data_IF_000614327195
#
_entry.id   IF_000614327195
#
_cell.length_a   1.000
_cell.length_b   1.000
_cell.length_c   1.000
_cell.angle_alpha   90.00
_cell.angle_beta   90.00
_cell.angle_gamma   90.00
#
_symmetry.space_group_name_H-M   'P 1'
#
loop_
_entity.id
_entity.type
_entity.pdbx_description
1 polymer ?
#
# COMPACT_ATOMS: atom_id res chain seq x y z
N UNK A 1 -19.36 20.90 38.44
CA UNK A 1 -17.87 21.35 38.45
C UNK A 1 -17.15 20.29 37.89
N UNK A 2 -15.84 20.03 37.38
CA UNK A 2 -15.54 20.12 36.08
C UNK A 2 -14.49 19.48 35.35
N UNK A 3 -14.14 19.32 34.45
CA UNK A 3 -13.06 19.13 33.59
C UNK A 3 -12.95 17.44 34.20
N UNK A 4 -12.80 16.82 32.68
CA UNK A 4 -12.17 16.51 31.28
C UNK A 4 -10.28 16.14 31.58
N UNK A 5 -10.64 14.79 31.47
CA UNK A 5 -8.89 14.24 31.30
C UNK A 5 -8.96 13.44 29.93
N UNK A 6 -8.47 13.78 28.86
CA UNK A 6 -8.09 13.03 27.52
C UNK A 6 -6.89 12.28 27.81
N UNK A 7 -7.06 10.67 27.92
CA UNK A 7 -5.68 9.90 27.65
C UNK A 7 -6.14 9.43 26.18
N UNK A 8 -5.11 9.85 25.17
CA UNK A 8 -5.16 9.32 23.81
C UNK A 8 -4.56 8.08 24.02
N UNK A 9 -5.15 6.81 23.78
CA UNK A 9 -4.80 5.49 23.27
C UNK A 9 -4.14 5.33 22.27
N UNK A 10 -2.96 5.35 21.48
CA UNK A 10 -2.81 5.33 20.07
C UNK A 10 -2.26 4.01 19.96
N UNK A 11 -3.04 3.39 19.18
CA UNK A 11 -2.91 1.99 18.82
C UNK A 11 -2.22 1.84 17.53
N UNK A 12 -1.15 1.13 17.18
CA UNK A 12 -0.21 1.16 16.35
C UNK A 12 -0.42 -0.38 16.23
N UNK A 13 -0.86 -0.21 15.01
CA UNK A 13 -1.01 -2.18 14.46
C UNK A 13 0.06 -2.27 13.15
N UNK A 14 0.98 -2.96 13.90
CA UNK A 14 1.86 -3.47 13.31
C UNK A 14 1.45 -4.87 11.85
N UNK A 15 1.78 -4.62 10.65
CA UNK A 15 1.44 -5.78 10.07
C UNK A 15 2.73 -6.25 9.72
N UNK A 16 3.38 -7.55 9.89
CA UNK A 16 4.45 -8.29 9.55
C UNK A 16 3.71 -8.94 8.00
N UNK A 17 5.02 -8.75 7.00
CA UNK A 17 5.23 -9.04 5.92
C UNK A 17 5.85 -10.30 5.59
N UNK A 18 4.68 -11.08 5.55
CA UNK A 18 5.07 -12.51 4.85
C UNK A 18 4.88 -12.64 3.31
N UNK A 19 5.49 -13.24 2.47
CA UNK A 19 5.39 -13.78 1.10
C UNK A 19 5.11 -12.86 -0.33
N UNK A 20 6.09 -12.69 -0.74
CA UNK A 20 6.16 -12.03 -2.51
C UNK A 20 5.29 -12.55 -3.17
N UNK A 21 4.23 -11.81 -3.56
CA UNK A 21 3.88 -11.55 -4.87
C UNK A 21 4.71 -10.91 -6.20
N UNK A 22 5.03 -11.46 -7.13
CA UNK A 22 5.59 -10.41 -8.14
C UNK A 22 4.55 -9.75 -8.56
N UNK A 23 5.12 -8.31 -8.57
CA UNK A 23 4.08 -6.64 -9.00
C UNK A 23 4.22 -6.64 -10.62
N UNK A 24 4.27 -7.61 -11.48
CA UNK A 24 3.96 -7.73 -12.81
C UNK A 24 2.62 -8.25 -13.19
N UNK A 25 1.93 -8.44 -12.28
CA UNK A 25 0.36 -8.36 -12.82
C UNK A 25 -0.72 -7.62 -12.64
N UNK A 26 -0.42 -6.85 -11.23
CA UNK A 26 -1.23 -5.79 -10.79
C UNK A 26 -1.01 -4.15 -12.14
N UNK A 27 0.39 -4.34 -12.84
CA UNK A 27 0.43 -3.36 -13.70
C UNK A 27 -0.71 -3.42 -15.14
N UNK A 28 -0.97 -4.82 -15.35
CA UNK A 28 -1.76 -4.81 -16.83
C UNK A 28 -3.17 -4.75 -16.34
N UNK A 29 -3.65 -4.44 -15.34
CA UNK A 29 -5.28 -4.40 -14.24
C UNK A 29 -5.24 -2.69 -14.29
N UNK A 30 -4.46 -2.17 -14.04
CA UNK A 30 -4.36 -1.21 -13.70
C UNK A 30 -4.02 -0.09 -15.65
N UNK A 31 -4.04 -0.49 -16.10
CA UNK A 31 -3.72 -0.13 -17.67
C UNK A 31 -5.34 -0.44 -18.12
N UNK A 32 -6.28 -0.81 -17.98
CA UNK A 32 -7.63 -0.60 -18.43
C UNK A 32 -8.67 -0.27 -17.73
N UNK A 33 -8.23 0.24 -16.49
CA UNK A 33 -9.04 1.07 -15.69
C UNK A 33 -9.13 2.80 -15.83
N UNK A 34 -7.77 3.23 -16.25
CA UNK A 34 -7.50 4.32 -16.83
C UNK A 34 -8.21 4.72 -18.40
N UNK A 35 -8.69 3.75 -19.42
CA UNK A 35 -9.71 3.66 -20.23
C UNK A 35 -11.14 3.42 -19.94
N UNK A 36 -11.60 3.45 -18.67
CA UNK A 36 -13.20 3.49 -17.86
C UNK A 36 -13.02 4.82 -17.32
N UNK A 37 -11.71 5.06 -17.38
CA UNK A 37 -11.70 6.52 -16.36
C UNK A 37 -12.37 7.61 -17.35
N UNK A 38 -11.54 7.73 -18.36
CA UNK A 38 -11.48 8.46 -19.43
C UNK A 38 -12.63 8.66 -20.08
N UNK A 39 -13.56 7.43 -20.13
CA UNK A 39 -14.80 7.90 -21.08
C UNK A 39 -16.00 8.36 -19.95
N UNK A 40 -15.71 8.46 -18.85
CA UNK A 40 -16.66 8.55 -17.33
C UNK A 40 -16.26 9.95 -17.06
N UNK A 41 -15.11 10.62 -17.80
CA UNK A 41 -14.73 12.24 -17.42
C UNK A 41 -15.46 13.01 -18.84
N UNK A 42 -15.42 12.53 -19.71
CA UNK A 42 -15.92 12.85 -21.33
C UNK A 42 -17.63 13.15 -21.02
N UNK A 43 -18.26 12.14 -20.57
CA UNK A 43 -19.88 12.71 -20.17
C UNK A 43 -20.55 13.43 -19.28
N UNK A 44 -19.89 14.00 -18.19
CA UNK A 44 -20.21 14.99 -17.03
C UNK A 44 -19.60 16.18 -17.54
N UNK A 45 -19.88 17.12 -18.22
CA UNK A 45 -19.25 18.30 -18.21
C UNK A 45 -20.54 19.02 -19.12
N UNK A 46 -21.82 19.28 -18.84
CA UNK A 46 -23.01 20.86 -19.40
C UNK A 46 -23.29 20.57 -18.47
N UNK A 47 -23.80 22.02 -17.98
CA UNK A 47 -24.32 22.36 -16.97
C UNK A 47 -25.99 22.81 -17.18
N UNK A 48 -26.86 22.38 -15.93
CA UNK A 48 -28.34 22.43 -15.95
C UNK A 48 -29.60 21.53 -16.33
N UNK A 49 -29.72 20.98 -15.30
CA UNK A 49 -31.00 20.88 -15.26
C UNK A 49 -31.50 19.70 -13.43
N UNK A 50 -31.84 20.25 -12.66
CA UNK A 50 -32.14 19.55 -11.28
C UNK A 50 -33.49 18.63 -11.86
N UNK A 51 -33.08 17.71 -11.27
CA UNK A 51 -34.24 16.55 -10.92
C UNK A 51 -34.81 15.57 -11.80
N UNK A 52 -34.96 14.67 -11.31
CA UNK A 52 -35.49 12.83 -11.67
C UNK A 52 -34.67 12.07 -11.97
N UNK A 53 -34.53 11.16 -11.42
CA UNK A 53 -34.19 9.86 -11.65
C UNK A 53 -33.67 8.90 -10.74
N UNK A 54 -33.88 8.38 -9.28
CA UNK A 54 -34.46 6.95 -9.56
C UNK A 54 -33.48 5.74 -9.63
N UNK A 55 -33.18 5.57 -7.78
CA UNK A 55 -32.94 4.32 -7.68
C UNK A 55 -32.74 3.17 -9.24
N UNK A 56 -31.33 2.61 -9.32
CA UNK A 56 -31.69 1.78 -9.86
C UNK A 56 -30.66 0.49 -8.89
N UNK A 57 -31.60 -0.57 -8.76
CA UNK A 57 -31.00 -1.95 -7.98
C UNK A 57 -29.67 -2.55 -8.44
N UNK A 58 -29.30 -3.05 -7.70
CA UNK A 58 -28.22 -4.08 -7.25
C UNK A 58 -29.06 -5.35 -7.56
N UNK A 59 -29.30 -5.72 -8.84
CA UNK A 59 -30.22 -6.63 -9.35
C UNK A 59 -29.32 -6.98 -11.06
N UNK A 60 -28.94 -7.24 -11.10
CA UNK A 60 -28.15 -7.64 -12.31
C UNK A 60 -26.97 -8.32 -12.96
N UNK A 61 -26.70 -9.45 -12.40
CA UNK A 61 -25.58 -10.60 -12.44
C UNK A 61 -25.82 -11.72 -11.70
N UNK A 62 -27.04 -12.11 -12.42
CA UNK A 62 -27.49 -13.39 -12.38
C UNK A 62 -28.58 -13.73 -14.03
N UNK A 63 -27.50 -13.46 -15.38
CA UNK A 63 -28.31 -14.40 -16.07
C UNK A 63 -27.09 -14.06 -17.37
N UNK A 64 -26.51 -15.22 -17.64
CA UNK A 64 -25.13 -14.99 -18.82
C UNK A 64 -25.58 -16.43 -19.48
N UNK A 65 -27.07 -17.02 -19.87
CA UNK A 65 -27.46 -17.85 -20.59
C UNK A 65 -26.48 -18.73 -21.92
N UNK A 66 -26.34 -19.95 -21.95
CA UNK A 66 -25.80 -20.43 -22.98
C UNK A 66 -26.41 -19.89 -23.68
N UNK A 67 -25.90 -19.53 -25.08
CA UNK A 67 -26.29 -19.78 -26.52
C UNK A 67 -25.33 -20.40 -27.30
N UNK A 68 -25.38 -21.71 -27.37
CA UNK A 68 -24.39 -22.89 -27.74
C UNK A 68 -24.93 -22.92 -29.32
N UNK A 69 -24.33 -22.03 -30.46
CA UNK A 69 -24.64 -22.49 -32.03
C UNK A 69 -23.51 -23.47 -32.31
N UNK A 70 -24.48 -24.21 -32.63
CA UNK A 70 -23.65 -25.55 -33.43
C UNK A 70 -23.81 -25.50 -34.86
N UNK A 71 -22.35 -24.78 -35.24
CA UNK A 71 -22.63 -25.27 -36.83
C UNK A 71 -21.60 -25.74 -37.40
N UNK A 72 -22.48 -26.86 -38.28
CA UNK A 72 -21.88 -27.98 -38.83
C UNK A 72 -21.07 -28.00 -39.98
N UNK A 73 -19.83 -28.74 -39.69
CA UNK A 73 -18.63 -29.38 -40.95
C UNK A 73 -18.30 -28.38 -41.80
N UNK A 74 -17.25 -28.83 -42.75
CA UNK A 74 -16.44 -30.59 -42.84
C UNK A 74 -14.86 -30.76 -42.36
N UNK A 75 -14.73 -31.70 -42.23
CA UNK A 75 -13.12 -32.28 -42.62
C UNK A 75 -12.13 -31.16 -42.79
N UNK A 76 -10.98 -31.64 -41.95
CA UNK A 76 -9.68 -31.71 -42.11
C UNK A 76 -8.37 -31.85 -41.01
N UNK A 77 -8.07 -32.79 -40.85
CA UNK A 77 -6.30 -32.97 -40.16
C UNK A 77 -6.59 -31.87 -38.97
N UNK A 78 -5.63 -32.28 -37.81
CA UNK A 78 -4.88 -32.54 -36.91
C UNK A 78 -4.89 -32.92 -35.86
N UNK A 79 -4.56 -34.09 -35.22
CA UNK A 79 -4.58 -34.50 -33.62
C UNK A 79 -2.94 -33.79 -33.65
N UNK A 80 -3.26 -32.96 -32.62
CA UNK A 80 -2.16 -31.97 -31.69
C UNK A 80 -2.88 -30.93 -30.68
N UNK A 81 -4.17 -30.76 -30.98
CA UNK A 81 -4.38 -29.41 -30.12
C UNK A 81 -5.28 -30.11 -28.65
N UNK A 82 -5.73 -31.56 -29.07
CA UNK A 82 -6.50 -32.10 -27.61
C UNK A 82 -6.20 -31.63 -26.42
N UNK A 83 -4.85 -32.32 -26.26
CA UNK A 83 -3.61 -32.33 -25.26
C UNK A 83 -3.86 -31.09 -24.13
N UNK A 84 -3.71 -29.59 -24.61
CA UNK A 84 -3.85 -28.49 -23.95
C UNK A 84 -4.88 -28.41 -23.53
N UNK A 85 -6.60 -28.40 -23.93
CA UNK A 85 -7.23 -28.21 -23.41
C UNK A 85 -8.04 -29.07 -21.80
N UNK A 86 -7.42 -30.29 -22.15
CA UNK A 86 -7.75 -31.38 -21.00
C UNK A 86 -7.05 -30.70 -20.10
N UNK A 87 -5.61 -30.47 -19.80
CA UNK A 87 -4.60 -29.42 -18.84
C UNK A 87 -5.34 -28.37 -18.38
N UNK A 88 -5.74 -27.34 -19.23
CA UNK A 88 -6.53 -26.12 -18.75
C UNK A 88 -7.99 -26.28 -18.02
N UNK A 89 -8.53 -27.37 -18.46
CA UNK A 89 -9.88 -27.72 -18.00
C UNK A 89 -9.42 -28.24 -16.52
N UNK A 90 -8.24 -29.48 -16.61
CA UNK A 90 -7.88 -29.94 -14.95
C UNK A 90 -7.53 -28.77 -14.02
N UNK A 91 -6.49 -27.39 -14.79
CA UNK A 91 -6.47 -26.26 -13.94
C UNK A 91 -7.26 -25.47 -13.44
N UNK A 92 -8.13 -25.38 -14.53
CA UNK A 92 -9.42 -24.75 -14.48
C UNK A 92 -10.64 -25.44 -13.19
N UNK A 93 -10.47 -26.46 -13.38
CA UNK A 93 -11.10 -27.56 -12.35
C UNK A 93 -10.52 -27.32 -10.86
N UNK A 94 -9.13 -27.35 -10.75
CA UNK A 94 -8.24 -27.38 -9.78
C UNK A 94 -7.90 -25.85 -8.56
N UNK A 95 -8.43 -24.83 -9.56
CA UNK A 95 -8.58 -23.84 -9.28
C UNK A 95 -10.21 -23.37 -8.79
N UNK A 96 -10.86 -23.90 -9.39
CA UNK A 96 -12.66 -23.94 -8.41
C UNK A 96 -12.47 -25.16 -7.54
N UNK A 97 -11.54 -25.80 -7.35
CA UNK A 97 -11.94 -27.20 -6.39
C UNK A 97 -11.18 -26.11 -5.24
N UNK A 98 -10.21 -25.30 -5.44
CA UNK A 98 -9.69 -24.57 -4.10
C UNK A 98 -10.08 -23.52 -3.78
N UNK A 99 -10.95 -23.37 -4.78
CA UNK A 99 -12.67 -21.65 -4.81
C UNK A 99 -13.40 -22.38 -3.61
N UNK A 100 -13.11 -23.60 -3.97
CA UNK A 100 -15.03 -24.10 -3.48
C UNK A 100 -14.80 -25.37 -2.17
N UNK A 101 -13.19 -24.93 -1.83
CA UNK A 101 -13.56 -25.96 -0.57
C UNK A 101 -13.35 -24.38 0.62
N UNK A 102 -14.66 -24.16 1.26
CA UNK A 102 -15.49 -23.41 2.05
C UNK A 102 -14.48 -23.29 3.05
N UNK A 103 -14.40 -21.62 3.16
CA UNK A 103 -14.17 -21.64 4.82
C UNK A 103 -14.11 -21.61 5.37
N UNK A 104 -13.42 -22.32 6.08
CA UNK A 104 -14.00 -23.36 7.53
C UNK A 104 -15.13 -22.85 8.35
N UNK A 105 -15.81 -23.12 9.12
CA UNK A 105 -17.24 -22.81 9.57
C UNK A 105 -17.09 -21.65 10.88
N UNK A 106 -16.15 -21.38 10.91
CA UNK A 106 -15.58 -20.28 11.86
C UNK A 106 -15.05 -18.81 11.09
N UNK A 107 -14.55 -19.03 9.85
CA UNK A 107 -14.25 -18.21 8.92
C UNK A 107 -15.53 -16.91 8.50
N UNK A 108 -16.26 -18.24 8.18
CA UNK A 108 -17.58 -17.64 7.51
C UNK A 108 -18.08 -16.61 8.46
N UNK A 109 -18.61 -17.07 9.53
CA UNK A 109 -19.02 -16.96 11.06
C UNK A 109 -18.96 -15.47 11.32
N UNK A 110 -17.25 -15.04 11.09
CA UNK A 110 -15.97 -14.05 11.14
C UNK A 110 -16.76 -13.10 10.42
N UNK A 111 -16.93 -13.47 8.91
CA UNK A 111 -17.01 -12.35 8.17
C UNK A 111 -18.69 -12.14 7.94
N UNK A 112 -19.59 -12.92 8.07
CA UNK A 112 -20.59 -12.85 8.63
C UNK A 112 -21.03 -11.12 9.69
N UNK A 113 -20.52 -11.61 10.55
CA UNK A 113 -20.72 -10.41 11.82
C UNK A 113 -20.08 -9.72 11.41
N UNK A 114 -18.82 -9.64 10.55
CA UNK A 114 -18.16 -8.17 10.50
C UNK A 114 -19.00 -8.04 9.65
N UNK A 115 -20.08 -7.96 8.31
CA UNK A 115 -20.82 -7.72 7.91
C UNK A 115 -21.84 -7.20 8.00
N UNK A 116 -22.48 -7.49 9.36
CA UNK A 116 -23.87 -7.73 10.23
C UNK A 116 -23.43 -5.82 10.66
N UNK A 117 -22.11 -5.92 11.88
CA UNK A 117 -21.48 -5.23 12.34
C UNK A 117 -21.77 -3.58 11.63
N UNK A 118 -21.17 -3.78 10.55
CA UNK A 118 -20.51 -2.43 9.11
C UNK A 118 -22.39 -2.06 8.98
N UNK A 119 -23.00 -3.14 8.19
CA UNK A 119 -24.65 -2.75 8.29
C UNK A 119 -25.58 -2.11 9.58
N UNK A 120 -25.09 -2.31 11.04
CA UNK A 120 -26.07 -1.87 11.66
C UNK A 120 -25.27 -0.11 12.38
N UNK A 121 -23.70 -0.12 11.87
CA UNK A 121 -23.35 1.27 11.88
C UNK A 121 -23.83 2.05 10.89
N UNK A 122 -23.74 1.03 9.73
CA UNK A 122 -24.87 1.96 8.89
C UNK A 122 -26.37 2.77 9.02
N UNK A 123 -26.53 1.88 9.64
CA UNK A 123 -28.22 2.21 9.89
C UNK A 123 -27.69 3.13 11.12
N UNK A 124 -27.36 3.08 12.28
CA UNK A 124 -27.40 3.76 13.09
C UNK A 124 -26.91 5.14 12.41
N UNK A 125 -26.07 5.26 11.61
CA UNK A 125 -25.50 6.54 10.73
C UNK A 125 -26.47 7.37 10.00
N UNK A 126 -27.62 6.73 9.49
CA UNK A 126 -28.75 7.47 8.24
C UNK A 126 -29.91 7.25 9.44
N UNK A 127 -29.88 7.20 10.89
CA UNK A 127 -30.70 7.89 11.78
C UNK A 127 -30.11 9.00 12.16
N UNK A 128 -29.16 8.59 12.94
CA UNK A 128 -27.87 10.61 13.03
C UNK A 128 -28.45 11.12 11.88
N UNK A 129 -28.16 11.15 10.89
CA UNK A 129 -28.16 11.77 9.56
C UNK A 129 -29.76 12.59 9.36
N UNK A 130 -30.75 11.61 9.74
CA UNK A 130 -32.14 12.02 9.48
C UNK A 130 -32.63 12.90 10.86
N UNK A 131 -31.89 12.54 11.86
CA UNK A 131 -32.24 13.59 13.33
C UNK A 131 -31.58 14.98 12.97
N UNK A 132 -30.16 14.85 12.38
CA UNK A 132 -29.82 16.72 12.28
C UNK A 132 -30.54 16.90 10.80
N UNK A 133 -30.98 16.20 10.20
CA UNK A 133 -31.79 17.08 8.99
C UNK A 133 -32.68 17.74 9.55
N UNK A 134 -33.45 16.85 10.61
CA UNK A 134 -34.86 17.36 11.08
C UNK A 134 -34.61 18.69 11.94
N UNK A 135 -33.11 18.77 12.69
CA UNK A 135 -32.84 19.50 13.25
C UNK A 135 -32.19 20.93 12.91
N UNK A 136 -32.23 20.77 11.38
CA UNK A 136 -31.47 21.89 10.69
C UNK A 136 -32.72 22.65 9.92
N UNK A 137 -33.98 21.84 9.95
CA UNK A 137 -34.75 22.22 8.91
C UNK A 137 -35.69 23.00 10.12
N UNK A 138 -35.72 22.73 11.51
CA UNK A 138 -36.22 23.23 12.24
C UNK A 138 -35.36 24.80 13.11
N UNK A 139 -34.07 24.66 12.81
CA UNK A 139 -33.74 25.83 12.80
C UNK A 139 -33.85 27.08 12.32
N UNK A 140 -33.77 26.38 10.98
CA UNK A 140 -33.98 27.26 9.73
C UNK A 140 -34.96 28.21 9.53
N UNK A 141 -36.29 27.28 10.74
CA UNK A 141 -37.79 28.01 10.66
C UNK A 141 -37.18 28.69 11.97
N UNK A 142 -37.01 29.08 12.91
CA UNK A 142 -36.20 29.59 14.02
C UNK A 142 -35.87 30.95 13.90
N UNK A 143 -34.46 30.65 12.90
CA UNK A 143 -34.22 31.99 12.91
C UNK A 143 -34.81 33.16 11.54
N UNK A 144 -35.84 32.02 10.69
CA UNK A 144 -36.47 33.09 10.02
C UNK A 144 -37.72 34.00 11.16
N UNK A 145 -38.17 33.26 12.07
CA UNK A 145 -39.03 33.94 12.97
C UNK A 145 -38.31 35.10 13.48
N UNK A 146 -37.41 34.58 14.37
CA UNK A 146 -36.13 36.08 15.16
C UNK A 146 -36.06 36.67 14.03
N UNK A 147 -35.76 36.44 12.44
CA UNK A 147 -35.36 37.82 11.76
C UNK A 147 -36.43 38.29 11.09
N UNK A 148 -37.78 37.80 11.58
CA UNK A 148 -38.91 38.75 10.79
C UNK A 148 -39.18 39.51 12.33
N UNK A 149 -38.78 38.72 13.51
CA UNK A 149 -39.29 39.75 14.80
C UNK A 149 -38.21 40.89 14.55
N UNK A 150 -37.38 40.82 14.49
CA UNK A 150 -36.18 41.98 14.26
C UNK A 150 -36.39 43.24 13.51
N UNK A 151 -36.89 42.82 12.49
CA UNK A 151 -37.39 43.47 11.66
C UNK A 151 -38.88 44.41 12.25
N UNK A 152 -39.69 43.98 12.45
CA UNK A 152 -40.75 44.68 13.64
C UNK A 152 -40.45 45.38 14.30
N UNK A 153 -39.26 45.09 14.95
CA UNK A 153 -38.76 46.42 15.94
C UNK A 153 -37.67 47.07 15.73
N UNK A 154 -37.70 46.90 14.82
CA UNK A 154 -36.83 47.73 13.87
C UNK A 154 -37.69 48.89 13.11
N UNK A 155 -38.34 48.99 12.91
CA UNK A 155 -39.45 49.50 12.35
C UNK A 155 -40.54 50.10 13.61
N UNK A 156 -40.50 50.03 14.36
CA UNK A 156 -41.31 50.16 15.70
C UNK A 156 -40.32 51.43 16.17
N UNK A 157 -39.05 51.16 16.56
CA UNK A 157 -37.59 52.39 17.11
C UNK A 157 -37.51 53.62 15.86
N UNK A 158 -37.98 53.26 14.84
CA UNK A 158 -38.01 54.17 13.27
C UNK A 158 -39.21 55.34 13.82
N UNK A 159 -40.55 54.31 14.34
CA UNK A 159 -41.33 54.93 14.73
C UNK A 159 -41.64 55.76 16.09
N UNK A 160 -40.71 55.73 16.96
CA UNK A 160 -40.90 56.42 18.42
C UNK A 160 -39.99 57.17 18.20
N UNK A 161 -38.56 57.22 17.58
CA UNK A 161 -37.94 58.42 16.95
C UNK A 161 -38.09 59.46 16.16
N UNK A 162 -39.06 59.48 15.24
CA UNK A 162 -39.78 60.09 15.18
C UNK A 162 -41.15 60.81 16.32
N UNK A 163 -41.47 60.48 16.52
CA UNK A 163 -42.44 61.14 17.56
C UNK A 163 -41.70 61.56 18.76
N UNK A 164 -40.27 60.95 19.39
CA UNK A 164 -39.39 61.67 20.21
C UNK A 164 -38.74 63.43 19.79
N UNK A 165 -38.96 63.31 18.19
CA UNK A 165 -38.54 64.22 17.35
C UNK A 165 -39.16 65.58 17.78
N UNK A 166 -40.92 64.96 17.24
CA UNK A 166 -41.89 66.00 17.81
C UNK A 166 -41.87 66.59 18.81
N UNK A 167 -42.29 65.46 19.82
CA UNK A 167 -42.21 66.10 21.39
C UNK A 167 -41.23 67.19 21.80
N UNK A 168 -39.83 66.61 21.41
CA UNK A 168 -38.89 67.93 21.21
C UNK A 168 -39.01 69.33 21.01
N UNK A 169 -39.65 69.55 19.63
CA UNK A 169 -40.05 70.57 18.98
C UNK A 169 -41.32 71.54 19.91
N UNK A 170 -42.01 70.65 20.25
CA UNK A 170 -43.32 70.74 21.15
C UNK A 170 -42.95 71.50 22.66
N UNK A 171 -42.27 71.10 22.79
CA UNK A 171 -41.43 71.40 24.04
C UNK A 171 -40.78 72.43 23.99
N UNK A 172 -39.34 72.55 22.74
CA UNK A 172 -38.87 73.67 22.89
C UNK A 172 -39.92 75.35 22.46
N UNK A 173 -40.80 74.72 22.07
CA UNK A 173 -41.84 76.39 21.96
C UNK A 173 -42.75 76.73 23.23
N UNK A 174 -42.31 75.71 24.47
CA UNK A 174 -42.88 76.16 25.96
C UNK A 174 -42.50 76.92 27.13
N UNK A 175 -41.10 76.71 26.83
CA UNK A 175 -40.36 76.86 28.06
C UNK A 175 -39.10 78.10 28.06
N UNK A 176 -39.18 79.30 29.01
CA UNK A 176 -38.10 80.41 29.40
C UNK A 176 -36.62 79.55 29.71
N UNK A 177 -36.08 80.54 29.56
CA UNK A 177 -34.42 79.65 29.48
C UNK A 177 -33.25 79.83 30.50
N UNK A 178 -33.97 79.78 31.88
CA UNK A 178 -32.92 80.81 32.76
C UNK A 178 -32.29 79.25 33.84
N UNK A 179 -33.60 78.33 33.91
CA UNK A 179 -33.42 77.32 35.15
C UNK A 179 -32.54 76.04 34.24
N UNK A 180 -32.13 76.31 33.26
CA UNK A 180 -31.61 75.00 32.14
C UNK A 180 -30.13 74.97 32.18
N UNK A 181 -29.55 76.05 32.44
CA UNK A 181 -27.84 76.36 32.78
C UNK A 181 -27.26 75.43 33.58
N UNK A 182 -27.67 75.66 35.33
CA UNK A 182 -27.64 75.73 36.49
C UNK A 182 -27.72 74.11 36.51
N UNK A 183 -28.98 73.82 36.30
CA UNK A 183 -29.48 72.09 36.58
C UNK A 183 -28.83 71.51 35.27
N UNK A 184 -28.23 71.54 34.39
CA UNK A 184 -27.01 71.31 33.38
C UNK A 184 -25.60 70.73 34.05
N UNK A 185 -25.29 72.21 35.03
CA UNK A 185 -23.81 71.98 35.76
C UNK A 185 -24.19 71.14 36.35
N UNK A 186 -25.47 70.81 37.82
CA UNK A 186 -25.54 69.58 38.34
C UNK A 186 -25.81 68.64 38.26
N UNK A 187 -26.02 68.37 36.65
CA UNK A 187 -26.51 67.22 36.52
C UNK A 187 -25.10 66.63 35.88
N UNK A 188 -23.71 67.67 35.69
CA UNK A 188 -23.24 66.70 35.53
C UNK A 188 -22.02 66.59 35.91
N UNK A 189 -21.98 67.16 36.87
CA UNK A 189 -21.34 67.12 38.35
C UNK A 189 -21.46 65.89 38.89
N UNK A 190 -23.25 65.40 39.33
CA UNK A 190 -23.45 63.93 39.49
C UNK A 190 -23.00 62.79 38.61
N UNK A 191 -23.20 63.49 37.01
CA UNK A 191 -22.45 62.21 36.26
C UNK A 191 -20.93 62.04 36.66
N UNK A 192 -20.23 63.01 37.02
CA UNK A 192 -18.66 62.85 36.79
C UNK A 192 -18.50 62.01 38.52
N UNK A 193 -19.10 62.20 39.53
CA UNK A 193 -19.24 61.36 40.36
C UNK A 193 -19.69 60.24 40.51
N UNK A 194 -20.69 59.91 39.61
CA UNK A 194 -21.13 58.69 39.43
C UNK A 194 -19.94 57.69 38.48
N UNK A 195 -19.64 58.42 37.66
CA UNK A 195 -17.95 57.79 36.52
C UNK A 195 -16.74 57.73 37.60
N UNK A 196 -16.28 58.65 38.98
CA UNK A 196 -15.57 58.18 39.45
C UNK A 196 -15.73 57.46 40.63
N UNK A 197 -17.60 57.15 40.83
CA UNK A 197 -17.60 56.08 42.01
C UNK A 197 -17.41 54.57 41.67
N UNK A 198 -17.50 54.40 40.11
CA UNK A 198 -18.06 53.51 39.59
C UNK A 198 -16.13 52.66 38.64
N UNK A 199 -15.65 54.08 38.87
CA UNK A 199 -13.90 53.89 38.62
C UNK A 199 -13.41 53.06 39.71
N UNK A 200 -13.62 53.48 41.57
CA UNK A 200 -13.52 53.53 42.57
C UNK A 200 -13.93 51.64 42.45
N UNK A 201 -15.58 51.28 42.45
CA UNK A 201 -15.46 50.08 42.65
C UNK A 201 -15.00 48.77 41.92
N UNK A 202 -14.08 49.48 40.69
CA UNK A 202 -13.30 48.73 39.57
C UNK A 202 -12.45 48.53 40.16
N UNK A 203 -11.54 49.63 40.56
CA UNK A 203 -10.22 49.57 41.75
C UNK A 203 -10.38 48.73 42.54
N UNK A 204 -11.35 48.78 43.43
CA UNK A 204 -11.92 47.75 44.73
C UNK A 204 -11.83 45.76 44.24
N UNK A 205 -12.47 46.26 42.65
CA UNK A 205 -12.55 44.95 42.66
C UNK A 205 -11.43 43.95 42.21
N UNK A 206 -10.56 44.86 41.60
CA UNK A 206 -9.30 44.66 41.02
C UNK A 206 -8.72 43.56 42.03
N UNK A 207 -8.52 44.61 43.64
CA UNK A 207 -7.63 44.37 44.13
C UNK A 207 -8.10 43.74 44.90
N UNK A 208 -9.84 43.36 44.92
CA UNK A 208 -10.24 42.20 46.02
C UNK A 208 -9.87 40.96 44.77
N UNK A 209 -9.58 40.95 43.48
CA UNK A 209 -9.51 39.75 42.90
C UNK A 209 -7.83 39.50 42.90
N UNK A 210 -6.88 40.16 43.08
CA UNK A 210 -5.81 39.63 43.12
C UNK A 210 -5.67 39.74 44.72
N UNK A 211 -6.03 40.43 45.81
CA UNK A 211 -5.86 39.61 47.06
C UNK A 211 -7.07 38.08 47.29
N UNK A 212 -8.10 37.61 46.42
CA UNK A 212 -7.99 36.23 46.49
C UNK A 212 -7.19 34.95 45.98
N UNK A 213 -6.73 35.82 44.90
CA UNK A 213 -5.49 35.27 44.07
C UNK A 213 -4.39 34.57 45.19
N UNK A 214 -3.96 36.19 45.85
CA UNK A 214 -2.65 35.59 46.79
C UNK A 214 -3.21 35.01 47.51
N UNK A 215 -4.28 34.84 48.27
CA UNK A 215 -4.91 33.81 49.75
C UNK A 215 -5.24 32.59 49.05
N UNK A 216 -5.63 32.50 47.93
CA UNK A 216 -5.86 31.12 47.35
C UNK A 216 -4.20 30.25 47.26
N UNK A 217 -3.11 30.87 46.24
CA UNK A 217 -2.31 30.97 45.78
C UNK A 217 -1.17 30.24 47.12
N UNK A 218 -1.14 31.16 48.52
CA UNK A 218 -0.45 30.76 49.31
C UNK A 218 -1.26 31.03 50.48
N UNK A 219 -1.15 29.18 51.47
CA UNK A 219 -1.68 28.93 52.49
C UNK A 219 -1.09 29.86 53.74
N UNK A 220 -2.77 30.13 54.39
CA UNK A 220 -2.56 30.88 55.37
C UNK A 220 -1.70 30.42 56.43
N UNK A 221 -0.61 31.44 57.01
CA UNK A 221 0.72 30.95 57.44
C UNK A 221 0.16 29.90 58.61
N UNK A 222 1.04 29.08 59.43
CA UNK A 222 -0.19 28.52 60.77
C UNK A 222 0.67 29.21 61.71
N UNK A 223 0.37 28.64 62.93
CA UNK A 223 0.67 29.46 64.63
C UNK A 223 2.17 29.30 64.79
N UNK A 224 2.62 28.30 64.52
CA UNK A 224 4.25 27.93 64.55
C UNK A 224 4.96 28.87 63.34
N UNK A 225 4.46 28.66 62.04
CA UNK A 225 5.05 29.57 60.82
C UNK A 225 5.22 31.10 61.31
N UNK A 226 4.02 31.87 62.20
CA UNK A 226 3.90 33.27 62.27
C UNK A 226 4.58 33.24 63.13
N UNK A 227 5.40 32.37 64.38
CA UNK A 227 6.55 32.81 65.25
C UNK A 227 7.42 32.57 65.12
N UNK A 228 7.81 31.94 63.61
CA UNK A 228 9.31 31.55 63.19
C UNK A 228 9.23 32.68 61.95
N UNK A 229 8.79 33.87 61.59
CA UNK A 229 9.06 34.92 60.82
C UNK A 229 9.74 35.67 61.77
N UNK A 230 11.43 35.46 61.88
CA UNK A 230 12.45 36.11 62.06
C UNK A 230 12.71 37.48 61.49
N UNK A 231 11.40 38.54 61.15
CA UNK A 231 12.27 39.55 60.44
C UNK A 231 11.49 40.55 61.28
N UNK A 232 10.75 40.31 62.67
CA UNK A 232 9.89 41.74 62.87
C UNK A 232 10.56 41.07 64.86
N UNK A 233 11.35 42.20 65.37
CA UNK A 233 10.89 41.72 67.04
C UNK A 233 9.78 42.05 67.46
N UNK A 234 9.55 40.71 68.32
CA UNK A 234 8.15 40.52 69.24
C UNK A 234 8.06 41.24 70.15
N UNK A 235 9.41 41.90 70.73
CA UNK A 235 9.42 43.20 72.01
C UNK A 235 10.12 43.91 71.61
N UNK A 236 9.89 45.26 71.70
CA UNK A 236 10.65 46.23 71.55
C UNK A 236 9.74 47.27 70.52
N UNK A 237 10.27 48.93 70.41
CA UNK A 237 9.68 49.48 69.45
C UNK A 237 9.42 49.12 67.92
N UNK A 238 8.66 49.13 67.15
CA UNK A 238 8.60 48.70 66.07
C UNK A 238 9.74 49.51 65.38
N UNK A 239 10.41 48.64 64.37
CA UNK A 239 12.30 49.69 64.05
C UNK A 239 11.00 50.80 62.86
N UNK A 240 12.35 51.52 62.93
CA UNK A 240 11.52 52.89 62.29
C UNK A 240 11.53 53.09 61.17
N UNK A 241 11.93 52.18 60.23
CA UNK A 241 11.49 51.35 58.63
C UNK A 241 10.19 51.01 58.80
N UNK A 242 9.30 50.51 59.44
CA UNK A 242 8.33 49.89 58.92
C UNK A 242 7.13 51.00 59.44
N UNK A 243 8.04 51.72 60.70
CA UNK A 243 6.73 53.01 60.44
C UNK A 243 6.92 54.37 59.91
N UNK A 244 8.25 54.68 59.16
CA UNK A 244 8.80 56.02 58.62
C UNK A 244 9.10 55.47 57.38
N UNK A 245 7.91 56.41 56.00
CA UNK A 245 8.01 56.04 54.98
C UNK A 245 9.73 56.03 54.82
N UNK A 246 10.06 57.36 55.01
CA UNK A 246 11.04 57.53 54.52
C UNK A 246 12.57 56.62 54.35
N UNK A 247 12.44 55.66 55.14
CA UNK A 247 13.18 54.45 55.40
C UNK A 247 12.93 53.20 54.84
N UNK A 248 10.84 52.95 54.35
CA UNK A 248 10.27 51.80 54.00
C UNK A 248 10.92 52.19 52.16
N UNK A 249 10.48 53.46 51.95
CA UNK A 249 10.45 53.25 50.41
C UNK A 249 11.78 52.47 49.81
N UNK A 250 12.96 53.51 50.06
CA UNK A 250 14.07 52.51 49.27
C UNK A 250 14.60 51.38 49.93
N UNK A 251 14.12 50.67 50.53
CA UNK A 251 13.73 48.68 50.95
C UNK A 251 12.86 47.96 49.87
N UNK A 252 11.96 48.68 49.72
CA UNK A 252 10.66 48.32 48.83
C UNK A 252 11.16 48.53 47.43
N UNK A 253 11.97 50.00 46.65
CA UNK A 253 12.64 49.91 45.51
C UNK A 253 13.60 49.16 45.57
N UNK A 254 14.48 48.52 46.40
CA UNK A 254 15.51 47.47 46.66
C UNK A 254 15.05 46.24 46.44
N UNK A 255 13.82 45.94 46.90
CA UNK A 255 13.24 44.38 47.09
C UNK A 255 12.36 44.49 45.35
N UNK A 256 11.83 45.69 44.90
CA UNK A 256 11.27 45.20 43.66
C UNK A 256 12.38 45.59 42.50
N UNK A 257 13.80 45.73 42.49
CA UNK A 257 14.81 45.40 41.80
C UNK A 257 15.10 44.40 41.90
N UNK A 258 15.69 43.71 43.09
CA UNK A 258 16.07 42.50 43.55
C UNK A 258 14.51 40.89 42.71
N UNK A 259 13.05 41.78 42.60
CA UNK A 259 12.37 40.90 42.08
C UNK A 259 12.64 41.13 40.64
N UNK A 260 13.14 42.17 39.90
CA UNK A 260 12.79 42.26 38.32
C UNK A 260 14.02 41.39 37.93
N UNK A 261 15.61 41.61 38.78
CA UNK A 261 16.59 41.00 38.42
C UNK A 261 16.55 39.16 38.25
N UNK A 262 15.50 38.62 39.62
CA UNK A 262 15.38 37.05 39.47
C UNK A 262 14.22 37.28 38.20
N UNK A 263 13.36 37.95 38.06
CA UNK A 263 12.57 37.58 36.68
C UNK A 263 13.10 37.90 35.64
N UNK A 264 14.29 38.55 35.18
CA UNK A 264 15.51 38.77 33.96
C UNK A 264 15.94 37.64 34.18
N UNK A 265 16.54 37.16 35.05
CA UNK A 265 17.44 35.60 35.32
C UNK A 265 16.31 34.62 35.19
N UNK A 266 15.48 34.55 35.30
CA UNK A 266 14.41 33.08 34.96
C UNK A 266 14.39 33.21 33.72
N UNK A 267 14.42 34.59 32.82
CA UNK A 267 13.68 34.43 32.00
C UNK A 267 15.68 34.09 30.61
N UNK A 268 16.02 34.62 31.55
CA UNK A 268 17.52 33.84 30.25
C UNK A 268 17.50 32.33 30.39
N UNK A 269 17.32 32.18 31.68
CA UNK A 269 17.52 30.54 31.71
C UNK A 269 16.47 29.96 31.16
N UNK A 270 15.57 30.11 31.06
CA UNK A 270 14.55 29.45 30.23
C UNK A 270 14.30 29.68 28.28
N UNK A 271 14.70 30.49 28.28
CA UNK A 271 15.45 30.32 26.71
C UNK A 271 16.70 29.70 26.67
N UNK A 272 17.79 29.72 27.35
CA UNK A 272 18.77 28.75 27.10
C UNK A 272 18.40 27.26 27.25
N UNK A 273 17.37 26.78 28.65
CA UNK A 273 16.64 25.48 27.87
C UNK A 273 16.17 25.47 26.69
N UNK A 274 15.39 26.19 26.47
CA UNK A 274 15.00 26.06 25.13
C UNK A 274 16.07 26.13 24.05
N UNK A 275 16.78 26.99 23.89
CA UNK A 275 18.24 26.48 22.73
C UNK A 275 18.44 25.21 23.14
N UNK A 276 19.35 24.96 24.21
CA UNK A 276 19.59 23.73 24.74
C UNK A 276 18.52 22.50 24.09
N UNK A 277 17.75 22.47 24.42
CA UNK A 277 16.62 21.63 24.14
C UNK A 277 16.60 21.50 22.26
N UNK A 278 16.53 22.87 21.86
CA UNK A 278 16.45 22.22 20.29
C UNK A 278 17.62 21.86 19.94
N UNK A 279 18.57 21.88 20.36
CA UNK A 279 20.22 21.39 20.09
C UNK A 279 20.03 20.31 20.35
N UNK A 280 19.41 19.57 21.32
CA UNK A 280 19.27 17.89 21.74
C UNK A 280 19.05 17.22 20.68
N UNK A 281 16.91 17.96 19.89
CA UNK A 281 16.58 17.73 19.40
C UNK A 281 17.40 17.36 17.98
N UNK A 282 17.99 18.53 17.64
CA UNK A 282 18.94 18.35 16.04
C UNK A 282 19.95 17.35 16.06
N UNK A 283 20.91 17.15 17.31
CA UNK A 283 21.85 16.20 17.48
C UNK A 283 20.82 14.59 17.35
N UNK A 284 20.00 14.33 18.31
CA UNK A 284 19.18 13.37 18.01
C UNK A 284 18.81 13.02 16.80
N UNK A 285 18.37 14.11 16.15
CA UNK A 285 17.85 13.84 14.55
C UNK A 285 19.27 13.73 13.37
N UNK A 286 20.27 14.17 13.55
CA UNK A 286 21.58 13.92 13.10
C UNK A 286 21.56 12.49 13.35
N UNK A 287 21.66 11.77 14.53
CA UNK A 287 21.88 10.58 15.08
C UNK A 287 21.39 9.36 14.63
N UNK A 288 19.84 9.60 14.43
CA UNK A 288 19.33 8.84 13.46
C UNK A 288 19.40 9.04 12.19
N UNK A 289 19.52 9.87 11.40
CA UNK A 289 19.91 9.82 10.52
C UNK A 289 21.17 9.02 9.63
N UNK A 290 22.22 9.28 10.91
CA UNK A 290 23.31 8.39 10.20
C UNK A 290 23.00 7.02 10.64
N UNK A 291 22.73 6.78 11.56
CA UNK A 291 22.17 5.34 11.73
C UNK A 291 21.50 4.45 11.00
N UNK A 292 20.61 5.35 9.97
CA UNK A 292 20.12 5.08 8.86
C UNK A 292 20.68 4.79 7.84
N UNK A 293 21.81 5.78 7.09
CA UNK A 293 22.98 5.81 6.69
C UNK A 293 23.84 3.93 7.23
N UNK A 294 24.65 4.70 7.79
CA UNK A 294 25.20 2.91 8.38
C UNK A 294 24.43 1.43 8.25
N UNK A 295 22.91 1.61 8.57
CA UNK A 295 22.64 0.34 7.92
C UNK A 295 22.49 0.40 6.52
N UNK A 296 22.12 1.31 5.36
CA UNK A 296 22.03 1.39 4.27
C UNK A 296 23.30 0.65 3.82
N UNK A 297 24.70 1.38 4.71
CA UNK A 297 25.84 0.91 4.07
C UNK A 297 26.21 -0.54 3.96
N UNK A 298 25.86 -0.68 5.50
CA UNK A 298 26.20 -2.00 5.43
C UNK A 298 25.20 -3.10 5.03
N UNK A 299 23.58 -2.78 4.51
CA UNK A 299 23.13 -3.76 3.24
C UNK A 299 23.34 -3.41 1.76
N UNK A 300 24.19 -2.47 1.47
CA UNK A 300 24.56 -2.39 0.15
C UNK A 300 26.39 -3.30 0.29
N UNK A 301 26.92 -3.10 1.14
CA UNK A 301 27.88 -4.28 1.38
C UNK A 301 27.93 -5.58 1.61
N UNK A 302 26.72 -6.13 1.97
CA UNK A 302 25.97 -7.37 2.04
C UNK A 302 25.79 -7.91 0.71
N UNK A 303 25.14 -6.83 -0.13
CA UNK A 303 24.29 -7.34 -1.33
C UNK A 303 25.80 -7.42 -2.43
N UNK A 304 26.99 -6.65 -2.06
CA UNK A 304 27.94 -6.23 -2.72
C UNK A 304 28.56 -7.78 -2.60
N UNK A 305 28.83 -8.39 -1.33
CA UNK A 305 29.40 -9.76 -1.38
C UNK A 305 28.35 -11.00 -1.84
N UNK A 306 27.23 -10.93 -1.86
CA UNK A 306 26.60 -12.02 -2.36
C UNK A 306 26.66 -11.72 -3.79
N UNK A 307 26.87 -10.86 -4.44
CA UNK A 307 26.86 -10.55 -5.52
C UNK A 307 28.20 -10.48 -6.43
N UNK A 308 29.46 -10.87 -5.43
CA UNK A 308 30.77 -11.40 -6.16
C UNK A 308 30.64 -12.92 -5.34
N UNK A 309 30.24 -13.25 -4.76
CA UNK A 309 29.93 -15.11 -4.27
C UNK A 309 29.42 -15.77 -5.47
N UNK A 310 28.25 -14.78 -5.90
CA UNK A 310 27.58 -15.49 -7.47
C UNK A 310 28.17 -15.02 -8.53
N UNK A 311 28.95 -14.31 -8.82
CA UNK A 311 30.12 -13.92 -9.78
C UNK A 311 30.69 -15.11 -9.94
N UNK A 312 31.80 -15.23 -8.70
CA UNK A 312 32.41 -16.80 -8.47
C UNK A 312 32.19 -18.23 -8.58
N UNK A 313 30.68 -18.19 -8.36
CA UNK A 313 30.01 -19.48 -8.36
C UNK A 313 29.71 -19.66 -9.73
N UNK A 314 29.51 -18.56 -10.84
CA UNK A 314 29.13 -18.55 -12.31
C UNK A 314 30.28 -18.83 -13.12
N UNK A 315 31.30 -18.15 -12.37
CA UNK A 315 32.75 -19.12 -13.13
C UNK A 315 33.13 -20.06 -12.91
N UNK A 316 33.15 -20.62 -12.34
CA UNK A 316 33.04 -22.28 -11.27
C UNK A 316 32.38 -23.27 -12.41
N UNK A 317 30.85 -23.03 -12.57
CA UNK A 317 30.31 -23.12 -13.48
C UNK A 317 30.87 -23.52 -14.97
N UNK A 318 30.98 -22.03 -15.08
CA UNK A 318 31.73 -22.11 -16.95
C UNK A 318 32.70 -22.55 -17.25
N UNK A 319 33.43 -22.56 -16.00
CA UNK A 319 34.53 -23.55 -16.12
C UNK A 319 34.78 -25.06 -15.85
N UNK A 320 33.43 -25.66 -15.03
CA UNK A 320 33.28 -27.02 -15.55
C UNK A 320 32.65 -27.84 -16.78
N UNK A 321 31.84 -26.34 -17.39
CA UNK A 321 30.84 -26.69 -18.17
C UNK A 321 31.91 -26.87 -19.42
N UNK A 322 32.73 -25.73 -19.23
CA UNK A 322 33.99 -26.17 -20.55
C UNK A 322 34.42 -27.37 -20.32
N UNK A 323 35.34 -27.69 -19.28
CA UNK A 323 35.76 -28.86 -18.69
C UNK A 323 35.37 -30.22 -19.50
N UNK A 324 34.17 -30.30 -19.04
CA UNK A 324 33.02 -31.26 -19.33
C UNK A 324 32.59 -31.06 -21.15
N UNK A 325 33.08 -29.89 -21.51
CA UNK A 325 32.92 -30.20 -22.85
C UNK A 325 34.48 -30.33 -23.57
N UNK A 326 35.38 -29.87 -23.22
CA UNK A 326 36.38 -30.50 -23.43
C UNK A 326 37.00 -31.90 -23.17
N UNK A 327 36.49 -32.84 -22.50
CA UNK A 327 36.47 -34.16 -22.10
C UNK A 327 35.46 -35.08 -23.32
N UNK A 328 34.35 -34.20 -23.32
CA UNK A 328 33.61 -35.06 -24.53
C UNK A 328 34.21 -34.66 -25.96
N UNK A 329 34.87 -33.85 -26.52
CA UNK A 329 35.54 -34.10 -27.85
C UNK A 329 36.25 -34.82 -27.55
N UNK A 330 37.38 -34.47 -26.62
CA UNK A 330 38.39 -35.86 -26.31
C UNK A 330 37.84 -37.12 -26.72
N UNK A 331 36.64 -37.62 -26.07
CA UNK A 331 35.76 -38.84 -26.34
C UNK A 331 35.21 -38.95 -27.63
N UNK A 332 34.84 -38.23 -28.12
CA UNK A 332 34.12 -38.01 -29.34
C UNK A 332 35.01 -38.22 -30.32
N UNK A 333 36.57 -38.12 -30.52
CA UNK A 333 37.60 -37.85 -31.24
C UNK A 333 38.16 -39.40 -31.36
N UNK A 334 38.45 -40.03 -29.75
CA UNK A 334 38.82 -41.27 -29.50
C UNK A 334 37.69 -42.22 -30.42
N UNK A 335 36.29 -42.12 -30.21
CA UNK A 335 35.30 -42.94 -30.96
C UNK A 335 35.39 -42.64 -32.35
N UNK A 336 35.22 -41.68 -32.82
CA UNK A 336 35.82 -41.40 -33.97
C UNK A 336 36.51 -42.35 -34.54
N UNK A 337 38.19 -42.21 -34.03
CA UNK A 337 39.32 -43.09 -34.93
C UNK A 337 38.97 -44.73 -34.60
N UNK A 338 38.17 -44.85 -33.58
CA UNK A 338 37.54 -46.37 -33.92
C UNK A 338 36.87 -47.00 -34.42
N UNK A 339 35.61 -45.92 -35.02
CA UNK A 339 34.46 -45.59 -36.21
C UNK A 339 35.23 -45.73 -37.36
N UNK A 340 36.24 -45.21 -37.75
CA UNK A 340 36.90 -45.16 -38.74
C UNK A 340 37.91 -46.56 -39.14
N UNK A 341 38.56 -46.94 -38.32
CA UNK A 341 39.44 -48.44 -38.50
C UNK A 341 38.58 -49.47 -38.29
N UNK A 342 36.85 -49.47 -37.74
CA UNK A 342 36.21 -50.47 -38.05
C UNK A 342 35.68 -50.64 -39.63
N UNK A 343 35.10 -48.99 -40.02
CA UNK A 343 34.84 -49.20 -41.27
C UNK A 343 35.91 -49.80 -41.85
N UNK A 344 37.29 -49.37 -42.18
CA UNK A 344 38.12 -50.08 -42.64
C UNK A 344 38.24 -51.18 -42.90
N UNK A 345 38.07 -51.85 -41.61
CA UNK A 345 37.98 -53.65 -41.73
C UNK A 345 36.75 -54.24 -42.28
N UNK A 346 35.60 -53.32 -42.13
CA UNK A 346 34.14 -54.28 -42.75
C UNK A 346 34.75 -53.94 -44.89
N UNK A 347 34.73 -52.58 -44.96
CA UNK A 347 35.32 -52.85 -45.98
C UNK A 347 36.29 -53.70 -46.93
N UNK A 348 37.80 -53.75 -46.04
CA UNK A 348 38.54 -55.08 -46.70
C UNK A 348 37.75 -56.15 -46.53
N UNK A 349 36.90 -56.93 -45.09
CA UNK A 349 36.21 -57.96 -45.38
C UNK A 349 34.94 -58.07 -46.44
N UNK A 350 34.44 -56.79 -47.00
CA UNK A 350 33.44 -56.93 -48.04
C UNK A 350 34.30 -57.36 -49.39
N UNK A 351 35.67 -56.59 -49.17
CA UNK A 351 36.18 -57.05 -50.63
C UNK A 351 36.47 -58.64 -50.72
N UNK A 352 37.51 -59.17 -49.48
CA UNK A 352 37.97 -60.65 -49.15
C UNK A 352 36.29 -61.08 -49.57
N UNK A 353 34.97 -61.04 -48.86
CA UNK A 353 34.33 -61.77 -49.33
C UNK A 353 33.94 -61.85 -50.72
N UNK A 354 33.96 -60.75 -51.56
CA UNK A 354 33.44 -60.90 -52.79
C UNK A 354 34.24 -61.31 -53.74
N UNK A 355 35.91 -61.47 -53.77
CA UNK A 355 36.93 -62.02 -54.24
C UNK A 355 36.30 -63.86 -54.23
N UNK A 356 36.71 -64.00 -52.67
CA UNK A 356 35.73 -65.28 -52.20
C UNK A 356 34.36 -66.28 -53.46
N UNK A 357 33.21 -65.22 -53.24
CA UNK A 357 32.30 -65.68 -54.47
C UNK A 357 32.73 -65.32 -55.24
N UNK A 358 33.60 -64.34 -56.18
CA UNK A 358 33.65 -64.80 -57.69
C UNK A 358 34.49 -66.02 -57.44
N UNK A 359 35.06 -66.53 -56.70
CA UNK A 359 36.21 -67.54 -56.89
C UNK A 359 35.07 -68.62 -56.67
N UNK A 360 34.20 -69.09 -56.18
CA UNK A 360 33.02 -69.93 -55.59
C UNK A 360 32.38 -69.93 -57.50
N UNK A 361 32.45 -69.32 -58.19
CA UNK A 361 31.35 -68.55 -58.90
C UNK A 361 32.46 -69.38 -60.27
N UNK A 362 33.50 -68.78 -60.26
CA UNK A 362 34.50 -69.65 -61.10
C UNK A 362 34.82 -71.31 -60.93
N UNK A 363 34.68 -71.41 -59.80
CA UNK A 363 34.58 -73.30 -59.39
C UNK A 363 33.26 -73.80 -60.21
N UNK A 364 32.54 -73.39 -59.82
CA UNK A 364 31.12 -73.59 -59.78
C UNK A 364 31.02 -73.65 -61.40
N UNK A 365 31.20 -72.95 -61.74
CA UNK A 365 31.19 -72.74 -63.92
C UNK A 365 32.19 -73.93 -63.99
N UNK A 366 33.30 -73.81 -63.82
CA UNK A 366 34.24 -75.65 -64.15
C UNK A 366 33.55 -76.62 -63.89
N UNK A 367 32.78 -77.03 -62.63
CA UNK A 367 32.22 -77.95 -61.98
C UNK A 367 31.03 -78.05 -62.89
N UNK A 368 30.55 -77.38 -63.36
CA UNK A 368 29.41 -77.23 -64.72
C UNK A 368 29.72 -77.57 -65.92
N UNK A 369 30.79 -76.91 -66.23
CA UNK A 369 31.60 -78.11 -67.94
C UNK A 369 32.20 -78.94 -67.59
N UNK A 370 32.60 -79.24 -66.12
CA UNK A 370 33.50 -80.61 -66.09
C UNK A 370 31.77 -81.68 -66.17
N UNK A 371 31.04 -81.70 -65.28
CA UNK A 371 29.62 -82.04 -65.48
C UNK A 371 29.04 -82.26 -67.13
N UNK A 372 28.73 -81.23 -68.04
CA UNK A 372 28.38 -81.79 -69.34
C UNK A 372 29.34 -82.14 -69.78
N UNK A 373 30.45 -82.26 -69.73
CA UNK A 373 31.72 -82.99 -70.53
C UNK A 373 31.95 -84.22 -70.09
N UNK A 374 31.34 -84.68 -68.83
CA UNK A 374 31.19 -85.84 -68.49
C UNK A 374 29.94 -86.45 -68.81
N UNK A 375 28.70 -85.69 -68.81
CA UNK A 375 27.41 -85.85 -69.12
C UNK A 375 27.55 -86.31 -70.66
N UNK A 376 28.18 -85.49 -71.49
CA UNK A 376 28.42 -86.06 -73.08
C UNK A 376 29.20 -87.27 -73.35
N UNK A 377 29.92 -87.35 -72.52
CA UNK A 377 31.37 -88.58 -72.55
C UNK A 377 30.02 -89.74 -72.38
N UNK A 378 29.11 -89.35 -71.32
CA UNK A 378 28.15 -90.96 -70.74
C UNK A 378 27.28 -91.00 -72.27
N UNK A 379 26.53 -90.05 -72.61
CA UNK A 379 26.03 -90.21 -74.12
C UNK A 379 26.65 -90.88 -74.90
N UNK A 380 27.98 -90.34 -75.63
CA UNK A 380 29.10 -90.77 -76.75
C UNK A 380 29.17 -92.47 -76.16
N UNK A 381 29.07 -92.68 -74.72
CA UNK A 381 29.51 -93.83 -74.36
C UNK A 381 28.00 -94.87 -74.58
N UNK A 382 27.09 -94.26 -74.12
CA UNK A 382 25.67 -94.99 -74.40
C UNK A 382 25.45 -94.88 -75.96
N UNK A 383 25.68 -93.75 -76.90
CA UNK A 383 25.42 -93.96 -78.28
C UNK A 383 26.59 -95.41 -78.88
N UNK A 384 27.79 -95.41 -78.19
CA UNK A 384 28.99 -96.31 -78.71
C UNK A 384 28.44 -97.76 -78.44
N UNK A 385 27.29 -98.11 -77.21
CA UNK A 385 26.88 -99.05 -76.88
C UNK A 385 25.93 -99.58 -77.29
N UNK A 386 24.74 -98.44 -77.93
CA UNK A 386 24.11 -98.97 -78.53
C UNK A 386 24.30 -98.82 -80.26
N UNK A 387 25.70 -98.45 -80.74
CA UNK A 387 26.06 -98.62 -82.02
C UNK A 387 26.61 -100.13 -82.34
N UNK A 388 27.45 -100.69 -80.92
CA UNK A 388 28.11 -101.94 -81.23
C UNK A 388 26.74 -103.23 -80.80
N UNK A 389 26.16 -102.78 -80.09
CA UNK A 389 25.03 -103.61 -80.08
C UNK A 389 24.12 -103.69 -81.65
N UNK A 390 24.11 -102.67 -82.22
CA UNK A 390 23.54 -102.65 -84.18
C UNK A 390 24.65 -103.24 -84.95
N UNK A 391 26.15 -103.12 -84.32
CA UNK A 391 27.24 -103.96 -84.74
C UNK A 391 27.32 -105.16 -84.73
N UNK A 392 26.76 -106.14 -83.19
CA UNK A 392 26.48 -107.56 -83.59
C UNK A 392 25.27 -107.53 -83.74
N UNK A 393 24.59 -107.02 -84.01
CA UNK A 393 23.52 -107.70 -84.43
C UNK A 393 23.18 -107.60 -86.36
N UNK A 394 24.55 -106.89 -86.97
CA UNK A 394 24.73 -106.59 -88.33
C UNK A 394 25.98 -107.22 -88.95
N UNK A 395 26.47 -108.50 -87.95
CA UNK A 395 27.29 -109.83 -88.27
C UNK A 395 26.52 -110.51 -89.46
N UNK A 396 26.61 -110.93 -90.26
CA UNK A 396 25.90 -111.72 -91.54
C UNK A 396 27.03 -113.27 -91.17
N UNK A 397 26.15 -114.66 -91.32
CA UNK A 397 26.52 -115.68 -91.34
C UNK A 397 27.69 -115.82 -92.61
N UNK A 398 28.94 -116.44 -92.46
CA UNK A 398 29.63 -117.16 -93.11
C UNK A 398 29.70 -118.63 -92.94
N UNK A 399 29.15 -119.39 -93.78
CA UNK A 399 29.51 -121.07 -94.05
C UNK A 399 30.45 -121.47 -94.20
N UNK A 400 30.97 -122.65 -93.93
CA UNK A 400 31.64 -123.51 -94.45
C UNK A 400 33.04 -123.52 -94.89
N UNK A 401 33.80 -123.49 -94.95
CA UNK A 401 34.67 -124.95 -95.07
C UNK A 401 36.04 -124.97 -94.24
#
# INVERSE_FOLDING_TARGET
MGTVGKAGLRVTVEFGLGSAIPLWGLLHILRRKDLVRACFVHLCSAPGAMSQAVECDLVACHSWDLHVKTVTEPRGKKAGRQLRQDSLLVILCGLCFLLSLGPSDVTGRKRQRCIEITKEKLEELKEENLRLNNANQTLTLELNIIKQAMKELQLKLKKMEKEKGKLKEAEKASSQEVAVPELLYLRKQAQDLVDENDGLKMTVHHLNVELSRYQTKFRPLSKEESLNIEGLPSKGPAPPWLLDIKYLSPLLLAYEDRMKEKDELNASLQEEMRMFRMRVQEVVKENEELHQEHQLQTQAELVLEENKLLIEQLEIQQRKAKDAHQERLREVSKLTKQLTLLEAKTQSQEKELAGNKEQLEILRNECQELKTRLDGKIAMKVHASIVNELKSFNAPPRMSL
#
